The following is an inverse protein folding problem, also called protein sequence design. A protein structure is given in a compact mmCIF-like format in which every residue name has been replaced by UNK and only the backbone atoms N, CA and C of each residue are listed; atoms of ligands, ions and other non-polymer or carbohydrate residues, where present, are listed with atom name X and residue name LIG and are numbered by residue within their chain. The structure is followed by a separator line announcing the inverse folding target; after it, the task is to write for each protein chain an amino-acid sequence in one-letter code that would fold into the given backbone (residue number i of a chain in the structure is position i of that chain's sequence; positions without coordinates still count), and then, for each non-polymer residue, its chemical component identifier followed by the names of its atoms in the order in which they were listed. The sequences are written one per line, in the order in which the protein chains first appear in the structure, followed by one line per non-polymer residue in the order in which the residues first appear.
data_IF_927673017978
#
_entry.id   IF_927673017978
#
_cell.length_a   1.000
_cell.length_b   1.000
_cell.length_c   1.000
_cell.angle_alpha   90.00
_cell.angle_beta   90.00
_cell.angle_gamma   90.00
#
_symmetry.space_group_name_H-M   'P 1'
#
loop_
_entity.id
_entity.type
_entity.pdbx_description
1 polymer ?
#
# COMPACT_ATOMS: atom_id res chain seq x y z
N UNK A 1 -17.15 -8.05 -9.67
CA UNK A 1 -15.91 -8.47 -8.68
C UNK A 1 -16.37 -7.55 -7.85
N UNK A 2 -16.07 -8.07 -6.32
CA UNK A 2 -16.79 -6.95 -5.15
C UNK A 2 -15.50 -6.98 -4.30
N UNK A 3 -14.14 -6.29 -3.87
CA UNK A 3 -13.19 -6.64 -3.20
C UNK A 3 -13.79 -5.90 -1.76
N UNK A 4 -13.06 -6.91 -0.98
CA UNK A 4 -13.29 -7.16 0.64
C UNK A 4 -12.01 -7.16 1.21
N UNK A 5 -11.53 -5.91 2.47
CA UNK A 5 -10.18 -6.16 2.77
C UNK A 5 -10.56 -6.92 3.96
N UNK A 6 -9.89 -8.37 4.63
CA UNK A 6 -10.21 -8.83 5.51
C UNK A 6 -10.20 -8.18 6.87
N UNK A 7 -10.47 -8.55 7.78
CA UNK A 7 -11.13 -7.65 9.05
C UNK A 7 -10.03 -7.70 10.03
N UNK A 8 -8.94 -9.01 9.97
CA UNK A 8 -8.09 -9.61 10.50
C UNK A 8 -6.61 -9.08 9.71
N UNK A 9 -6.94 -7.86 9.54
CA UNK A 9 -5.47 -7.09 8.58
C UNK A 9 -4.36 -6.82 10.05
N UNK A 10 -3.36 -7.29 9.38
CA UNK A 10 -2.22 -6.70 10.67
C UNK A 10 -1.67 -5.88 10.95
N UNK A 11 -1.69 -5.32 11.83
CA UNK A 11 -0.45 -3.42 11.91
C UNK A 11 0.47 -4.09 12.84
N UNK A 12 1.67 -3.49 12.33
CA UNK A 12 2.98 -3.58 13.06
C UNK A 12 3.72 -1.76 12.59
N UNK A 13 4.22 -1.44 14.00
CA UNK A 13 5.31 -0.30 13.50
C UNK A 13 6.59 -0.97 13.73
N UNK A 14 7.34 -0.37 12.76
CA UNK A 14 8.81 -0.35 12.33
C UNK A 14 9.33 1.37 12.72
N UNK A 15 10.73 1.13 12.43
CA UNK A 15 11.62 2.31 12.33
C UNK A 15 12.16 2.17 11.12
N UNK A 16 12.33 3.28 10.47
CA UNK A 16 12.87 3.91 9.40
C UNK A 16 14.21 3.91 9.67
N UNK A 17 15.01 2.76 8.68
CA UNK A 17 16.53 3.19 8.92
C UNK A 17 17.04 4.01 8.26
N UNK A 18 16.86 4.42 7.54
CA UNK A 18 17.00 6.24 6.72
C UNK A 18 17.44 7.69 8.07
N UNK A 19 15.87 7.80 8.34
CA UNK A 19 15.87 8.96 9.69
C UNK A 19 14.98 8.14 11.06
N UNK A 20 15.05 7.06 11.26
CA UNK A 20 14.84 7.02 12.59
C UNK A 20 13.26 7.44 12.68
N UNK A 21 12.57 7.48 12.06
CA UNK A 21 11.50 7.74 11.85
C UNK A 21 10.10 6.51 12.46
N UNK A 22 9.53 5.95 13.24
CA UNK A 22 8.34 5.31 13.21
C UNK A 22 7.30 5.28 12.11
N UNK A 23 7.12 4.29 11.43
CA UNK A 23 6.06 3.96 10.19
C UNK A 23 5.24 2.98 10.79
N UNK A 24 4.01 3.07 10.08
CA UNK A 24 3.14 1.97 10.29
C UNK A 24 3.24 0.81 9.05
N UNK A 25 3.34 -0.38 9.35
CA UNK A 25 2.72 -1.34 8.47
C UNK A 25 1.64 -1.93 8.32
N UNK A 26 0.81 -2.00 7.40
CA UNK A 26 -0.36 -3.07 7.28
C UNK A 26 0.04 -3.91 6.33
N UNK A 27 -0.44 -5.66 6.70
CA UNK A 27 -0.70 -6.71 6.37
C UNK A 27 -2.09 -6.78 6.16
N UNK A 28 -2.44 -6.59 4.50
CA UNK A 28 -3.97 -7.13 4.86
C UNK A 28 -3.81 -8.64 3.70
N UNK A 29 -5.56 -8.99 4.04
CA UNK A 29 -5.85 -9.97 3.19
C UNK A 29 -6.85 -9.38 2.44
N UNK A 30 -7.11 -9.32 0.92
CA UNK A 30 -8.35 -8.75 0.16
C UNK A 30 -8.85 -9.95 -0.83
N UNK A 31 -10.06 -10.66 -0.61
CA UNK A 31 -11.14 -11.19 -0.64
C UNK A 31 -11.91 -10.65 -2.09
N UNK A 32 -12.18 -11.56 -2.88
CA UNK A 32 -13.52 -11.18 -3.97
C UNK A 32 -14.86 -12.01 -3.45
N UNK A 33 -15.29 -12.13 -4.77
CA UNK A 33 -16.86 -13.06 -4.39
C UNK A 33 -16.53 -14.55 -4.65
N UNK A 34 -15.21 -14.43 -5.35
CA UNK A 34 -14.84 -16.56 -5.32
C UNK A 34 -13.91 -16.77 -4.10
N UNK A 35 -13.81 -15.73 -3.19
CA UNK A 35 -12.49 -16.14 -2.32
C UNK A 35 -11.35 -15.50 -2.34
N UNK A 36 -10.50 -16.10 -2.00
CA UNK A 36 -8.70 -15.14 -1.92
C UNK A 36 -8.31 -14.45 -3.23
N UNK A 37 -8.35 -13.40 -3.31
CA UNK A 37 -7.79 -12.41 -4.16
C UNK A 37 -6.51 -11.86 -4.14
N UNK A 38 -6.63 -11.22 -2.98
CA UNK A 38 -4.55 -10.62 -3.50
C UNK A 38 -4.43 -10.44 -2.12
N UNK A 39 -2.98 -10.28 -1.41
CA UNK A 39 -2.37 -10.22 -0.34
C UNK A 39 -1.63 -8.73 -0.62
N UNK A 40 -1.88 -7.57 0.09
CA UNK A 40 -0.96 -6.64 0.59
C UNK A 40 -0.14 -6.28 1.49
N UNK A 41 1.16 -5.63 1.45
CA UNK A 41 1.82 -4.73 2.45
C UNK A 41 1.70 -3.18 1.96
N UNK A 42 1.17 -2.62 2.82
CA UNK A 42 1.22 -1.15 3.01
C UNK A 42 1.94 -0.25 3.80
N UNK A 43 3.46 0.35 3.67
CA UNK A 43 4.64 0.65 4.74
C UNK A 43 4.15 2.07 4.38
N UNK A 44 3.68 2.63 5.48
CA UNK A 44 3.42 4.30 5.83
C UNK A 44 4.37 4.83 6.25
N UNK A 45 5.33 5.43 5.82
CA UNK A 45 6.57 6.31 5.83
C UNK A 45 6.35 7.63 6.55
N UNK A 46 6.81 8.34 6.94
CA UNK A 46 6.88 9.70 7.53
C UNK A 46 8.24 10.48 6.96
N UNK A 47 8.69 10.01 6.17
CA UNK A 47 10.35 10.95 5.45
C UNK A 47 10.38 12.44 5.60
N UNK A 48 10.66 12.98 7.00
CA UNK A 48 10.99 14.92 6.71
C UNK A 48 9.36 15.04 6.97
N UNK A 49 8.41 14.55 7.63
CA UNK A 49 7.24 15.27 7.59
C UNK A 49 6.39 15.08 6.00
N UNK A 50 6.99 14.49 5.35
CA UNK A 50 6.06 13.87 4.07
C UNK A 50 5.65 12.31 4.32
N UNK A 51 4.63 12.30 3.83
CA UNK A 51 3.31 11.29 4.42
C UNK A 51 3.80 10.61 2.49
N UNK A 52 4.29 9.28 2.55
CA UNK A 52 4.26 8.76 1.47
C UNK A 52 4.01 6.96 1.79
N UNK A 53 3.43 6.18 1.20
CA UNK A 53 3.03 4.99 1.31
C UNK A 53 3.81 4.19 0.11
N UNK A 54 4.67 2.83 0.29
CA UNK A 54 4.88 2.18 -0.45
C UNK A 54 4.16 0.82 -0.20
N UNK A 55 3.53 0.26 -1.66
CA UNK A 55 2.20 -0.84 -1.10
C UNK A 55 2.74 -2.04 -2.25
N UNK A 56 2.70 -3.03 -1.96
CA UNK A 56 3.21 -4.46 -2.72
C UNK A 56 1.82 -4.82 -3.00
N UNK A 57 1.44 -5.52 -3.52
CA UNK A 57 0.30 -6.50 -3.58
C UNK A 57 0.67 -7.35 -4.64
N UNK A 58 0.45 -8.67 -4.33
CA UNK A 58 0.57 -9.91 -4.71
C UNK A 58 -0.95 -10.81 -4.93
N UNK A 59 -0.74 -10.97 -6.38
CA UNK A 59 -1.86 -11.99 -6.93
C UNK A 59 -1.09 -12.71 -7.58
N UNK A 60 -2.35 -13.84 -7.33
CA UNK A 60 -2.39 -15.16 -7.77
C UNK A 60 -3.55 -15.45 -8.18
N UNK A 61 -3.22 -16.68 -9.15
CA UNK A 61 -4.61 -17.16 -10.24
C UNK A 61 -4.68 -18.53 -9.52
N UNK A 62 -4.13 -18.96 -8.75
CA UNK A 62 -4.58 -20.39 -7.81
C UNK A 62 -4.18 -20.25 -6.14
N UNK A 63 -4.71 -19.64 -5.86
CA UNK A 63 -4.92 -19.40 -4.18
C UNK A 63 -5.62 -20.83 -3.63
N UNK A 64 -4.92 -21.06 -2.90
CA UNK A 64 -4.72 -21.94 -2.20
C UNK A 64 -4.77 -21.88 -0.89
N UNK A 65 -5.74 -21.87 0.25
CA UNK A 65 -5.71 -21.31 1.77
C UNK A 65 -5.02 -22.53 2.63
N UNK A 66 -4.94 -24.04 2.07
CA UNK A 66 -4.31 -24.93 2.74
C UNK A 66 -3.00 -25.56 2.05
N UNK A 67 -2.99 -24.75 1.23
CA UNK A 67 -0.88 -25.00 0.63
C UNK A 67 -0.40 -23.68 1.11
N UNK A 68 0.61 -24.36 1.80
CA UNK A 68 2.20 -23.28 2.50
C UNK A 68 2.16 -22.30 1.59
N UNK A 69 2.26 -20.62 2.31
CA UNK A 69 2.63 -19.87 1.84
C UNK A 69 4.24 -20.19 0.45
N UNK A 70 5.11 -21.06 1.15
CA UNK A 70 6.20 -21.56 0.59
C UNK A 70 6.10 -22.10 -0.59
N UNK A 71 4.85 -22.94 -1.40
CA UNK A 71 4.26 -23.29 -2.47
C UNK A 71 3.34 -22.73 -3.10
N UNK A 72 3.86 -21.57 -3.69
CA UNK A 72 3.25 -20.31 -4.46
C UNK A 72 2.33 -20.64 -6.03
N UNK A 73 1.03 -20.28 -6.51
CA UNK A 73 0.68 -20.83 -7.64
C UNK A 73 2.00 -20.19 -8.60
N UNK A 74 2.33 -21.10 -9.89
CA UNK A 74 3.08 -21.04 -10.84
C UNK A 74 2.95 -19.37 -11.22
N UNK A 75 1.92 -18.67 -11.60
CA UNK A 75 1.88 -17.45 -11.99
C UNK A 75 1.59 -16.26 -10.80
N UNK A 76 2.11 -16.70 -9.39
CA UNK A 76 1.95 -15.29 -8.68
C UNK A 76 3.18 -14.63 -8.92
N UNK A 77 2.94 -13.09 -8.70
CA UNK A 77 3.31 -11.88 -8.95
C UNK A 77 3.20 -11.06 -7.86
N UNK A 78 4.46 -10.61 -8.00
CA UNK A 78 4.02 -9.34 -6.95
C UNK A 78 4.64 -8.03 -7.50
N UNK A 79 3.39 -6.91 -7.30
CA UNK A 79 3.35 -5.41 -8.14
C UNK A 79 3.75 -4.72 -7.00
N UNK A 80 4.19 -3.47 -6.80
CA UNK A 80 4.72 -2.47 -5.84
C UNK A 80 4.43 -0.85 -6.78
N UNK A 81 3.74 -0.37 -6.22
CA UNK A 81 3.57 1.18 -6.26
C UNK A 81 3.95 2.28 -4.85
N UNK A 82 4.50 3.14 -5.19
CA UNK A 82 4.77 4.19 -4.38
C UNK A 82 3.34 5.58 -4.39
N UNK A 83 3.03 6.02 -3.34
CA UNK A 83 2.26 6.48 -3.19
C UNK A 83 2.06 7.70 -2.18
N UNK A 84 2.14 9.34 -2.81
CA UNK A 84 2.57 9.93 -1.97
C UNK A 84 2.85 11.85 -2.68
N UNK A 85 3.32 12.92 -1.86
CA UNK A 85 2.92 14.04 -2.81
C UNK A 85 3.85 13.78 -3.83
N UNK A 86 3.67 14.75 -4.83
CA UNK A 86 3.83 15.45 -6.01
C UNK A 86 4.03 16.37 -6.38
N UNK A 87 4.81 17.22 -6.79
CA UNK A 87 5.00 18.85 -7.17
C UNK A 87 4.30 19.18 -7.96
N UNK A 88 3.41 20.55 -7.69
CA UNK A 88 2.21 21.10 -8.34
C UNK A 88 0.87 19.80 -8.19
N UNK A 89 0.45 18.97 -7.70
CA UNK A 89 -0.80 18.20 -7.36
C UNK A 89 -1.34 18.88 -5.62
N UNK A 90 -2.50 18.92 -5.81
CA UNK A 90 -3.08 19.12 -4.71
C UNK A 90 -2.92 17.56 -4.01
N UNK A 91 -3.31 16.55 -4.59
CA UNK A 91 -3.57 14.99 -4.45
C UNK A 91 -1.96 13.97 -4.34
N UNK A 92 -2.34 13.37 -3.81
CA UNK A 92 -0.75 12.30 -3.76
C UNK A 92 -0.62 11.44 -5.15
N UNK A 93 0.07 10.79 -5.96
CA UNK A 93 0.34 10.44 -6.62
C UNK A 93 0.58 8.67 -6.59
N UNK A 94 -0.03 7.77 -7.25
CA UNK A 94 0.23 6.24 -7.17
C UNK A 94 0.94 6.41 -8.58
N UNK A 95 1.91 5.91 -8.20
CA UNK A 95 2.94 5.33 -9.09
C UNK A 95 4.40 3.81 -9.22
N UNK A 96 4.13 3.18 -10.24
CA UNK A 96 4.55 1.85 -10.53
C UNK A 96 6.43 2.21 -10.04
N UNK A 97 6.42 1.24 -8.91
CA UNK A 97 8.20 0.69 -9.00
C UNK A 97 8.44 -0.90 -9.16
N UNK A 98 9.29 -1.13 -8.62
CA UNK A 98 9.41 -3.13 -8.36
C UNK A 98 8.74 -3.27 -7.59
N UNK A 99 8.06 -4.41 -7.15
CA UNK A 99 7.40 -4.99 -6.57
C UNK A 99 8.14 -5.48 -5.36
N UNK A 100 8.00 -5.60 -3.92
CA UNK A 100 8.58 -6.05 -2.62
C UNK A 100 10.20 -5.85 -3.24
N UNK A 101 10.47 -4.17 -3.47
CA UNK A 101 12.03 -4.30 -3.76
C UNK A 101 13.09 -4.60 -2.84
N UNK A 102 12.19 -4.00 -2.01
CA UNK A 102 13.46 -4.01 -0.12
C UNK A 102 13.31 -5.15 1.12
N UNK A 103 12.43 -6.04 0.06
CA UNK A 103 12.19 -7.87 0.43
C UNK A 103 13.09 -8.87 0.30
N UNK A 104 13.48 -9.54 0.88
CA UNK A 104 14.68 -10.53 0.60
C UNK A 104 13.58 -11.41 -0.84
N UNK A 105 14.18 -12.13 -1.40
CA UNK A 105 13.31 -13.06 -2.78
C UNK A 105 12.65 -14.36 -1.45
N UNK A 106 11.40 -14.57 -1.98
CA UNK A 106 10.89 -15.79 -1.14
C UNK A 106 10.06 -16.39 -1.98
N UNK A 107 9.71 -17.41 -2.00
CA UNK A 107 8.95 -17.92 -2.86
C UNK A 107 7.10 -17.54 -2.88
N UNK A 108 7.09 -17.02 -1.42
CA UNK A 108 5.75 -16.32 -1.04
C UNK A 108 5.68 -14.98 -2.16
N UNK A 109 6.61 -14.42 -2.34
CA UNK A 109 5.90 -13.10 -3.68
C UNK A 109 5.89 -13.59 -4.84
N UNK A 110 6.12 -14.82 -5.18
CA UNK A 110 6.17 -15.19 -6.50
C UNK A 110 7.30 -14.31 -7.53
N UNK A 111 6.94 -13.56 -8.13
CA UNK A 111 7.88 -13.14 -9.19
C UNK A 111 7.49 -11.58 -9.06
N UNK A 112 8.80 -11.25 -8.47
CA UNK A 112 8.90 -9.60 -7.84
C UNK A 112 8.35 -8.67 -9.58
N UNK A 113 7.78 -8.40 -10.34
CA UNK A 113 7.51 -7.06 -11.28
C UNK A 113 8.41 -6.05 -11.29
N UNK A 114 9.46 -5.65 -12.06
CA UNK A 114 9.65 -4.02 -12.45
C UNK A 114 8.80 -3.39 -12.83
N UNK A 115 9.22 -1.83 -12.78
CA UNK A 115 8.47 -1.20 -13.36
C UNK A 115 7.60 -1.34 -14.62
N UNK A 116 8.85 -1.60 -15.30
CA UNK A 116 8.06 -2.19 -16.95
C UNK A 116 7.59 -3.47 -16.90
N UNK A 117 7.98 -4.62 -16.66
CA UNK A 117 6.83 -5.92 -16.80
C UNK A 117 5.08 -5.41 -15.77
N UNK A 118 5.85 -4.88 -15.03
CA UNK A 118 4.60 -4.59 -14.19
C UNK A 118 3.14 -3.30 -15.25
N UNK A 119 4.37 -2.77 -15.91
CA UNK A 119 3.07 -2.24 -17.34
C UNK A 119 2.97 -2.59 -18.14
N UNK A 120 3.55 -3.70 -18.49
CA UNK A 120 3.31 -4.67 -19.53
C UNK A 120 2.20 -5.79 -19.28
N UNK A 121 1.93 -5.95 -18.01
CA UNK A 121 1.33 -7.28 -17.20
C UNK A 121 0.29 -7.56 -17.46
N UNK A 122 -0.69 -8.64 -18.20
CA UNK A 122 -2.49 -8.83 -18.18
C UNK A 122 -3.40 -8.40 -17.29
N UNK A 123 -2.32 -8.58 -15.53
CA UNK A 123 -3.05 -7.78 -14.56
C UNK A 123 -3.01 -6.46 -14.13
N UNK A 124 -2.78 -6.08 -15.08
CA UNK A 124 -2.64 -4.29 -14.79
C UNK A 124 -3.59 -4.22 -14.16
N UNK A 125 -4.71 -4.12 -14.69
CA UNK A 125 -6.35 -3.26 -14.50
C UNK A 125 -6.48 -4.32 -12.79
N UNK A 126 -6.48 -5.47 -12.97
CA UNK A 126 -6.76 -5.77 -11.23
C UNK A 126 -5.74 -5.45 -10.04
N UNK A 127 -4.53 -4.85 -10.55
CA UNK A 127 -2.99 -4.41 -9.90
C UNK A 127 -4.32 -2.93 -9.53
N UNK A 128 -4.13 -2.27 -10.40
CA UNK A 128 -5.33 -0.56 -10.35
C UNK A 128 -6.50 -0.72 -9.39
N UNK A 129 -7.57 -1.94 -9.33
CA UNK A 129 -8.20 -2.15 -9.04
C UNK A 129 -8.10 -2.25 -7.25
N UNK A 130 -7.34 -3.08 -7.10
CA UNK A 130 -6.86 -3.70 -5.85
C UNK A 130 -6.25 -2.12 -5.17
N UNK A 131 -5.34 -1.03 -5.70
CA UNK A 131 -4.62 -0.05 -5.11
C UNK A 131 -6.22 1.04 -4.24
N UNK A 132 -6.84 1.06 -5.62
CA UNK A 132 -7.86 1.93 -5.25
C UNK A 132 -8.98 1.24 -4.17
N UNK A 133 -8.97 0.43 -4.21
CA UNK A 133 -9.51 -0.43 -2.99
C UNK A 133 -8.90 0.11 -1.80
N UNK A 134 -7.84 -0.56 -2.00
CA UNK A 134 -6.92 -0.14 -0.48
C UNK A 134 -6.60 1.07 0.20
N UNK A 135 -6.77 1.83 -1.05
CA UNK A 135 -6.50 3.54 -0.57
C UNK A 135 -7.88 4.22 -0.39
N UNK A 136 -9.12 3.62 -0.71
CA UNK A 136 -10.28 3.65 -0.09
C UNK A 136 -10.87 3.28 1.12
N UNK A 137 -10.12 2.05 1.51
CA UNK A 137 -11.12 1.04 2.64
C UNK A 137 -10.32 0.67 3.48
N UNK A 138 -9.03 0.63 3.35
CA UNK A 138 -7.33 0.66 4.43
C UNK A 138 -7.68 1.86 5.69
N UNK A 139 -8.60 1.90 6.29
CA UNK A 139 -8.14 3.23 7.35
C UNK A 139 -6.88 3.19 7.96
N UNK A 140 -5.89 2.70 7.90
CA UNK A 140 -4.29 3.36 8.12
C UNK A 140 -3.83 3.73 7.37
N UNK A 141 -4.28 3.23 5.90
CA UNK A 141 -3.27 3.96 4.85
C UNK A 141 -4.28 4.75 4.11
N UNK A 142 -5.39 4.82 4.55
CA UNK A 142 -5.80 6.80 3.71
C UNK A 142 -6.09 7.17 5.31
N UNK A 143 -6.22 7.39 6.77
CA UNK A 143 -5.63 8.47 7.43
C UNK A 143 -4.67 8.62 7.38
N UNK A 144 -3.26 7.64 6.86
CA UNK A 144 -1.97 8.11 6.39
C UNK A 144 -1.28 9.12 5.49
N UNK A 145 -2.55 9.02 3.87
CA UNK A 145 -1.88 9.60 2.80
C UNK A 145 -2.88 10.90 2.67
N UNK A 146 -4.08 10.91 3.64
CA UNK A 146 -5.14 11.93 3.01
C UNK A 146 -5.84 12.53 4.53
N UNK A 147 -5.39 12.00 5.85
CA UNK A 147 -6.19 12.59 6.75
C UNK A 147 -5.11 13.61 7.21
N UNK A 148 -4.28 13.68 7.20
CA UNK A 148 -3.20 15.29 7.53
C UNK A 148 -4.00 16.44 6.81
N UNK A 149 -4.39 16.32 5.24
CA UNK A 149 -4.88 17.49 4.67
C UNK A 149 -6.17 18.27 5.37
N UNK A 150 -7.04 17.33 6.42
CA UNK A 150 -8.09 17.80 7.16
C UNK A 150 -7.42 19.13 8.46
N UNK A 151 -6.18 19.03 9.31
CA UNK A 151 -5.56 19.34 10.55
C UNK A 151 -4.88 20.64 10.11
N UNK A 152 -4.64 21.29 9.10
CA UNK A 152 -3.80 22.26 8.76
C UNK A 152 -4.51 23.50 8.31
N UNK A 153 -5.65 23.89 8.19
CA UNK A 153 -6.78 24.80 8.88
C UNK A 153 -7.05 26.03 9.74
N UNK A 154 -6.64 25.52 10.80
CA UNK A 154 -7.14 26.10 12.29
C UNK A 154 -6.17 26.47 13.05
N UNK A 155 -5.21 27.25 12.83
CA UNK A 155 -4.82 27.87 13.21
C UNK A 155 -3.90 29.36 12.89
N UNK A 156 -5.03 30.16 12.31
CA UNK A 156 -4.61 31.75 11.96
C UNK A 156 -6.17 32.63 12.73
N UNK A 157 -6.03 32.84 13.68
CA UNK A 157 -6.74 33.53 14.28
C UNK A 157 -5.88 34.47 15.91
N UNK A 158 -5.43 35.35 15.69
CA UNK A 158 -4.18 35.55 16.91
C UNK A 158 -5.26 36.21 17.74
N UNK A 159 -5.32 36.24 18.53
CA UNK A 159 -5.92 37.14 19.76
C UNK A 159 -4.39 37.37 20.26
N UNK A 160 -3.90 39.12 20.65
CA UNK A 160 -4.65 39.51 21.75
C UNK A 160 -4.67 40.94 22.00
N UNK A 161 -6.06 41.40 22.50
CA UNK A 161 -6.23 42.67 23.16
C UNK A 161 -4.87 43.09 23.97
N UNK A 162 -4.73 44.82 23.71
CA UNK A 162 -5.09 45.19 25.28
C UNK A 162 -5.04 47.10 24.59
N UNK A 163 -6.07 47.67 25.35
CA UNK A 163 -6.07 48.78 25.22
C UNK A 163 -7.74 49.73 25.57
#
# INVERSE_FOLDING_TARGET
MRLQIDPDRNLKTGICDCCQTPFERVTGFINNDDGAYAIYYASCYHHDGIHEAWIDVILDDAWDPDEPVSHPGPNRVTFGCRVGPVENSPVPACTLVTGAAVAPDQPFYGRKLTRDEALAHSWLSAYWETIDHILENDLTVRQHLYGVTTNNQASGGGTPTPG
#
